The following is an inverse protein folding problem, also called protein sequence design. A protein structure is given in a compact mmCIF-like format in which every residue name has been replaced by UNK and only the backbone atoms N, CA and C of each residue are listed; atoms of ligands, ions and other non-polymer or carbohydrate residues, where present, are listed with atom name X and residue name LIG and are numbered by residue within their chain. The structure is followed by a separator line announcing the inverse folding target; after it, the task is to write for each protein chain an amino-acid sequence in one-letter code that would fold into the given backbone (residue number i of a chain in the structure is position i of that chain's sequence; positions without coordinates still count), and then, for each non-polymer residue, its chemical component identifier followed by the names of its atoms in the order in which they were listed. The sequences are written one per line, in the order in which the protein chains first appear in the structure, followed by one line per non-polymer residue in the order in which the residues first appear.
data_IF_404904873857
#
_entry.id   IF_404904873857
#
_cell.length_a   1.000
_cell.length_b   1.000
_cell.length_c   1.000
_cell.angle_alpha   90.00
_cell.angle_beta   90.00
_cell.angle_gamma   90.00
#
_symmetry.space_group_name_H-M   'P 1'
#
loop_
_entity.id
_entity.type
_entity.pdbx_description
1 polymer ?
#
# COMPACT_ATOMS: atom_id res chain seq x y z
N UNK A 1 15.31 13.21 33.21
CA UNK A 1 16.55 13.96 34.39
C UNK A 1 17.49 14.79 32.98
N UNK A 2 17.59 15.88 32.36
CA UNK A 2 18.07 16.29 31.64
C UNK A 2 17.79 17.91 31.59
N UNK A 3 17.15 18.14 32.55
CA UNK A 3 16.50 20.11 33.12
C UNK A 3 17.23 20.46 34.13
N UNK A 4 18.32 20.03 34.84
CA UNK A 4 18.60 20.34 36.14
C UNK A 4 19.92 21.03 36.11
N UNK A 5 20.93 20.88 34.28
CA UNK A 5 21.75 21.55 33.85
C UNK A 5 21.00 22.63 33.01
N UNK A 6 21.51 23.94 32.59
CA UNK A 6 21.33 25.35 32.14
C UNK A 6 21.99 25.04 30.79
N UNK A 7 21.88 23.78 30.15
CA UNK A 7 22.02 23.77 28.97
C UNK A 7 20.99 24.10 27.77
N UNK A 8 21.47 24.83 26.93
CA UNK A 8 20.84 25.59 25.88
C UNK A 8 20.44 24.32 25.16
N UNK A 9 19.03 24.93 24.31
CA UNK A 9 18.90 23.51 23.20
C UNK A 9 19.23 23.57 22.32
N UNK A 10 20.11 23.96 22.07
CA UNK A 10 21.17 24.29 20.95
C UNK A 10 22.23 22.93 21.19
N UNK A 11 23.30 23.33 22.47
CA UNK A 11 24.36 22.43 22.48
C UNK A 11 23.15 20.96 23.42
N UNK A 12 22.22 20.83 23.99
CA UNK A 12 21.53 19.49 23.62
C UNK A 12 21.35 19.20 22.48
N UNK A 13 20.94 19.87 21.87
CA UNK A 13 21.31 18.73 20.31
C UNK A 13 22.53 18.46 19.85
N UNK A 14 23.46 19.38 19.75
CA UNK A 14 24.43 19.01 19.30
C UNK A 14 24.81 17.63 20.23
N UNK A 15 25.05 17.69 21.32
CA UNK A 15 25.19 16.61 21.84
C UNK A 15 24.54 14.93 21.95
N UNK A 16 23.37 15.39 21.55
CA UNK A 16 22.64 14.06 21.21
C UNK A 16 22.34 13.86 19.74
N UNK A 17 23.50 14.72 19.20
CA UNK A 17 23.08 14.69 17.43
C UNK A 17 21.82 14.62 16.77
N UNK A 18 20.93 14.89 17.18
CA UNK A 18 19.35 15.24 16.63
C UNK A 18 19.08 16.54 16.64
N UNK A 19 18.34 16.67 15.71
CA UNK A 19 17.62 18.16 14.94
C UNK A 19 16.82 18.80 16.30
N UNK A 20 16.93 20.32 16.65
CA UNK A 20 16.21 20.66 17.60
C UNK A 20 14.62 20.44 17.74
N UNK A 21 14.22 20.30 16.68
CA UNK A 21 12.59 20.38 16.20
C UNK A 21 12.61 18.22 16.53
N UNK A 22 13.06 17.88 17.04
CA UNK A 22 12.98 16.31 17.61
C UNK A 22 13.40 16.05 19.05
N UNK A 23 13.91 17.07 19.65
CA UNK A 23 14.10 17.84 21.00
C UNK A 23 12.47 18.21 21.24
N UNK A 24 12.34 19.27 20.77
CA UNK A 24 10.90 19.68 21.05
C UNK A 24 9.83 19.01 20.80
N UNK A 25 9.62 17.93 20.19
CA UNK A 25 8.82 17.45 20.01
C UNK A 25 8.86 15.70 20.94
N UNK A 26 10.28 15.44 21.14
CA UNK A 26 10.42 14.24 22.66
C UNK A 26 9.82 15.00 23.74
N UNK A 27 10.18 16.15 24.14
CA UNK A 27 10.37 17.08 25.69
C UNK A 27 8.63 17.30 25.50
N UNK A 28 7.54 17.33 24.17
CA UNK A 28 6.26 17.36 24.63
C UNK A 28 5.85 15.86 24.68
N UNK A 29 6.56 14.74 23.90
CA UNK A 29 6.22 13.85 24.01
C UNK A 29 6.46 13.08 25.60
N UNK A 30 7.62 13.17 26.53
CA UNK A 30 7.82 13.15 27.48
C UNK A 30 7.00 14.05 28.63
N UNK A 31 6.29 14.95 28.38
CA UNK A 31 5.27 15.53 29.76
C UNK A 31 4.03 14.74 29.34
N UNK A 32 3.45 14.42 27.87
CA UNK A 32 2.41 14.31 27.53
C UNK A 32 1.88 11.99 28.42
N UNK A 33 3.26 11.26 27.77
CA UNK A 33 3.15 10.13 28.36
C UNK A 33 4.11 9.42 29.02
N UNK A 34 5.43 10.27 29.25
CA UNK A 34 6.31 9.84 30.38
C UNK A 34 7.19 9.10 29.37
N UNK A 35 8.13 8.56 30.00
CA UNK A 35 9.14 7.61 29.29
C UNK A 35 8.45 7.10 27.80
N UNK A 36 7.34 6.72 27.74
CA UNK A 36 7.37 5.73 26.85
C UNK A 36 6.65 6.84 25.93
N UNK A 37 6.86 7.94 26.02
CA UNK A 37 6.67 8.83 24.85
C UNK A 37 7.80 8.61 23.62
N UNK A 38 8.87 8.89 24.53
CA UNK A 38 10.44 8.79 23.69
C UNK A 38 10.32 7.46 22.81
N UNK A 39 9.59 6.67 23.10
CA UNK A 39 9.82 5.12 21.99
C UNK A 39 9.46 5.12 20.89
N UNK A 40 10.01 4.34 20.00
CA UNK A 40 9.82 4.35 18.61
C UNK A 40 8.04 4.35 18.30
N UNK A 41 7.59 5.62 17.99
CA UNK A 41 5.77 5.06 17.35
C UNK A 41 5.88 4.61 16.04
N UNK A 42 4.91 4.03 15.60
CA UNK A 42 4.76 3.33 13.69
C UNK A 42 4.92 4.21 13.21
N UNK A 43 5.14 4.49 11.97
CA UNK A 43 5.01 5.63 10.92
C UNK A 43 3.85 5.22 10.21
N UNK A 44 2.61 4.19 10.11
CA UNK A 44 1.86 3.96 9.27
C UNK A 44 0.80 5.03 9.59
N UNK A 45 0.14 5.85 8.46
CA UNK A 45 -0.66 5.87 8.54
C UNK A 45 -1.73 5.61 9.16
N UNK A 46 -2.81 6.28 10.41
CA UNK A 46 -3.35 6.02 11.07
C UNK A 46 -4.69 5.56 10.57
N UNK A 47 -5.03 6.46 9.08
CA UNK A 47 -6.10 5.45 8.67
C UNK A 47 -5.49 5.68 6.98
N UNK A 48 -5.97 3.73 6.29
CA UNK A 48 -5.25 3.42 4.95
C UNK A 48 -6.79 3.47 4.55
N UNK A 49 -7.14 3.56 3.09
CA UNK A 49 -8.16 2.60 2.15
C UNK A 49 -7.97 1.65 2.39
N UNK A 50 -9.10 1.10 2.62
CA UNK A 50 -9.89 -0.20 2.89
C UNK A 50 -10.18 -0.74 1.24
N UNK A 51 -10.66 -1.93 0.48
CA UNK A 51 -10.54 -2.19 -0.32
C UNK A 51 -11.66 -2.27 -0.91
N UNK A 52 -12.60 -1.81 -1.97
CA UNK A 52 -13.62 -1.31 -1.72
C UNK A 52 -14.35 -2.12 -2.71
N UNK A 53 -13.56 -3.66 -3.43
CA UNK A 53 -14.18 -4.52 -4.12
C UNK A 53 -15.18 -4.97 -3.66
N UNK A 54 -16.24 -5.47 -4.74
CA UNK A 54 -17.53 -6.05 -4.53
C UNK A 54 -16.91 -7.82 -4.31
N UNK A 55 -17.43 -8.65 -3.50
CA UNK A 55 -17.20 -10.14 -3.52
C UNK A 55 -17.67 -10.62 -4.78
N UNK A 56 -18.72 -10.36 -5.33
CA UNK A 56 -19.18 -10.89 -6.96
C UNK A 56 -18.46 -10.78 -8.07
N UNK A 57 -17.11 -9.51 -7.62
CA UNK A 57 -16.49 -9.24 -9.15
C UNK A 57 -15.17 -9.93 -8.79
N UNK A 58 -14.85 -10.44 -6.92
CA UNK A 58 -13.64 -11.12 -6.58
C UNK A 58 -13.97 -12.97 -7.31
N UNK A 59 -15.33 -12.90 -7.22
CA UNK A 59 -15.34 -14.63 -6.95
C UNK A 59 -15.64 -14.95 -8.74
N UNK A 60 -16.04 -14.02 -9.42
CA UNK A 60 -15.84 -13.74 -10.92
C UNK A 60 -14.72 -14.20 -11.63
N UNK A 61 -13.75 -13.19 -11.13
CA UNK A 61 -12.51 -12.98 -11.47
C UNK A 61 -11.70 -14.63 -10.82
N UNK A 62 -12.01 -14.75 -9.80
CA UNK A 62 -11.34 -15.80 -9.56
C UNK A 62 -11.90 -17.23 -10.35
N UNK A 63 -13.27 -17.75 -10.86
CA UNK A 63 -13.80 -18.50 -11.10
C UNK A 63 -12.93 -18.18 -12.78
N UNK A 64 -12.83 -17.32 -13.80
CA UNK A 64 -12.37 -17.11 -14.77
C UNK A 64 -11.03 -17.05 -14.89
N UNK A 65 -10.04 -17.46 -13.88
CA UNK A 65 -8.67 -17.23 -13.25
C UNK A 65 -8.77 -19.29 -13.37
N UNK A 66 -9.86 -19.96 -12.54
CA UNK A 66 -9.83 -21.17 -12.75
C UNK A 66 -9.83 -21.97 -14.18
N UNK A 67 -10.74 -21.26 -14.98
CA UNK A 67 -11.26 -21.74 -16.15
C UNK A 67 -10.29 -21.89 -17.39
N UNK A 68 -9.15 -20.28 -16.91
CA UNK A 68 -8.53 -20.04 -18.01
C UNK A 68 -6.58 -19.64 -17.06
N UNK A 69 -6.09 -20.35 -16.43
CA UNK A 69 -4.97 -20.20 -15.63
C UNK A 69 -3.62 -18.96 -16.32
N UNK A 70 -3.67 -19.58 -17.25
CA UNK A 70 -2.61 -18.66 -18.25
C UNK A 70 -2.80 -17.12 -18.79
N UNK A 71 -4.01 -16.97 -18.54
CA UNK A 71 -4.47 -15.45 -19.03
C UNK A 71 -4.23 -14.18 -18.16
N UNK A 72 -3.63 -13.33 -18.82
CA UNK A 72 -3.54 -12.25 -18.13
C UNK A 72 -4.89 -11.61 -17.75
N UNK A 73 -4.62 -10.15 -16.71
CA UNK A 73 -5.55 -9.24 -16.28
C UNK A 73 -6.38 -8.35 -18.30
N UNK A 74 -5.54 -8.54 -18.86
CA UNK A 74 -6.28 -8.01 -20.22
C UNK A 74 -7.41 -8.96 -20.32
N UNK A 75 -7.12 -10.22 -20.84
CA UNK A 75 -8.11 -10.63 -21.14
C UNK A 75 -9.47 -11.01 -20.06
N UNK A 76 -9.00 -11.41 -18.96
CA UNK A 76 -10.26 -11.66 -17.70
C UNK A 76 -10.90 -10.28 -17.65
N UNK A 77 -10.17 -9.29 -17.92
CA UNK A 77 -10.84 -7.73 -18.27
C UNK A 77 -12.13 -7.57 -18.84
N UNK A 78 -11.91 -8.01 -20.63
CA UNK A 78 -12.48 -8.03 -21.28
C UNK A 78 -13.94 -8.97 -21.34
N UNK A 79 -13.99 -10.17 -20.33
CA UNK A 79 -14.80 -11.12 -20.22
C UNK A 79 -15.60 -10.06 -18.61
N UNK A 80 -14.77 -10.40 -17.84
CA UNK A 80 -15.97 -9.34 -16.82
C UNK A 80 -17.03 -8.20 -17.28
N UNK A 81 -16.11 -7.27 -18.41
CA UNK A 81 -17.10 -6.01 -19.16
C UNK A 81 -18.24 -6.42 -19.91
N UNK A 82 -17.95 -8.07 -20.39
CA UNK A 82 -19.40 -8.47 -21.08
C UNK A 82 -20.28 -9.24 -20.45
N UNK A 83 -19.57 -10.09 -19.00
CA UNK A 83 -20.47 -9.92 -18.02
C UNK A 83 -21.13 -9.02 -17.05
N UNK A 84 -21.05 -7.76 -17.63
CA UNK A 84 -21.68 -6.69 -17.24
C UNK A 84 -21.32 -6.03 -15.99
N UNK A 85 -19.70 -6.13 -15.22
CA UNK A 85 -18.96 -5.77 -14.41
C UNK A 85 -18.23 -4.31 -15.10
N UNK A 86 -18.35 -3.12 -13.91
CA UNK A 86 -18.03 -1.86 -14.18
C UNK A 86 -16.68 -2.05 -13.41
N UNK A 87 -15.58 -2.67 -13.59
CA UNK A 87 -14.32 -2.20 -13.56
C UNK A 87 -13.58 -1.94 -14.36
N UNK A 88 -12.34 -1.39 -13.82
CA UNK A 88 -10.87 -0.86 -14.37
C UNK A 88 -10.07 -2.22 -14.55
N UNK A 89 -9.17 -2.13 -15.55
CA UNK A 89 -7.93 -2.92 -15.91
C UNK A 89 -7.30 -3.31 -14.95
N UNK A 90 -7.06 -2.10 -14.17
CA UNK A 90 -6.41 -2.13 -12.70
C UNK A 90 -6.69 -2.46 -11.39
N UNK A 91 -7.67 -2.54 -11.32
CA UNK A 91 -8.84 -3.24 -10.66
C UNK A 91 -8.66 -4.57 -10.63
N UNK A 92 -8.69 -5.23 -11.56
CA UNK A 92 -8.63 -6.32 -12.18
C UNK A 92 -7.50 -7.23 -12.10
N UNK A 93 -6.23 -6.26 -12.45
CA UNK A 93 -4.73 -6.55 -12.31
C UNK A 93 -5.07 -6.59 -10.35
N UNK A 94 -5.04 -6.29 -9.74
CA UNK A 94 -4.97 -5.72 -8.02
C UNK A 94 -5.85 -6.91 -7.64
N UNK A 95 -6.79 -6.95 -8.34
CA UNK A 95 -7.39 -8.45 -7.46
C UNK A 95 -7.18 -9.47 -7.42
N UNK A 96 -6.33 -10.09 -8.92
CA UNK A 96 -5.72 -11.07 -9.17
C UNK A 96 -4.05 -11.07 -8.16
N UNK A 97 -3.48 -10.33 -8.27
CA UNK A 97 -2.56 -10.28 -7.56
C UNK A 97 -2.51 -10.34 -5.84
N UNK A 98 -3.88 -10.22 -5.37
CA UNK A 98 -4.34 -10.69 -4.31
C UNK A 98 -4.53 -11.53 -4.30
N UNK A 99 -5.56 -12.08 -4.82
CA UNK A 99 -5.59 -13.52 -5.19
C UNK A 99 -4.40 -14.86 -5.35
N UNK A 100 -3.50 -14.09 -5.78
CA UNK A 100 -2.14 -14.98 -6.22
C UNK A 100 -1.35 -15.04 -4.64
N UNK A 101 -1.23 -14.04 -4.27
CA UNK A 101 -1.14 -13.19 -2.84
C UNK A 101 -1.44 -14.33 -1.45
N UNK A 102 -2.98 -14.95 -1.61
CA UNK A 102 -3.55 -15.37 -0.70
C UNK A 102 -3.30 -17.09 -1.10
N UNK A 103 -2.44 -17.52 -2.03
CA UNK A 103 -2.45 -18.93 -3.03
C UNK A 103 -3.77 -19.42 -3.25
N UNK A 104 -5.16 -18.56 -3.77
CA UNK A 104 -6.49 -19.15 -3.76
C UNK A 104 -6.47 -19.02 -5.49
N UNK A 105 -5.56 -18.80 -6.28
CA UNK A 105 -5.16 -18.26 -7.94
C UNK A 105 -3.96 -19.16 -8.14
N UNK A 106 -3.64 -19.68 -9.11
CA UNK A 106 -2.29 -20.17 -8.98
C UNK A 106 -1.35 -18.68 -10.35
N UNK A 107 -0.24 -18.46 -9.81
CA UNK A 107 0.24 -17.26 -10.56
C UNK A 107 0.61 -17.82 -12.59
N UNK A 108 0.33 -17.25 -13.06
CA UNK A 108 0.44 -17.22 -14.68
C UNK A 108 1.91 -17.52 -15.13
N UNK A 109 2.56 -18.36 -15.96
CA UNK A 109 3.55 -19.15 -16.02
C UNK A 109 4.11 -17.80 -16.88
N UNK A 110 3.77 -17.48 -17.67
CA UNK A 110 3.77 -16.66 -18.84
C UNK A 110 3.88 -15.23 -18.19
N UNK A 111 5.20 -14.78 -17.64
CA UNK A 111 5.44 -13.45 -17.16
C UNK A 111 5.74 -13.01 -18.62
N UNK A 112 4.65 -11.75 -18.92
CA UNK A 112 4.87 -11.00 -19.99
C UNK A 112 6.08 -10.06 -19.42
N UNK A 113 7.08 -10.22 -20.00
CA UNK A 113 8.07 -8.98 -19.56
C UNK A 113 7.69 -7.51 -19.41
N UNK A 114 7.87 -7.42 -18.32
CA UNK A 114 7.82 -6.20 -17.44
C UNK A 114 8.71 -4.97 -18.50
N UNK A 115 7.79 -4.79 -19.61
CA UNK A 115 7.97 -3.87 -20.63
C UNK A 115 7.09 -2.82 -20.15
N UNK A 116 8.19 -1.11 -19.82
CA UNK A 116 7.36 -0.16 -19.22
C UNK A 116 6.09 0.51 -19.93
N UNK A 117 5.55 1.01 -19.09
CA UNK A 117 4.01 1.84 -19.68
C UNK A 117 4.19 2.14 -20.75
N UNK A 118 4.17 1.40 -22.35
CA UNK A 118 2.82 2.51 -23.32
C UNK A 118 1.92 2.46 -23.52
N UNK A 119 1.52 3.84 -23.31
CA UNK A 119 0.25 4.38 -23.88
C UNK A 119 -0.68 3.42 -24.06
N UNK A 120 -1.79 2.41 -24.27
CA UNK A 120 -2.39 2.18 -24.30
C UNK A 120 -3.69 3.07 -24.65
N UNK A 121 -3.47 4.22 -26.11
CA UNK A 121 -4.75 5.43 -25.96
C UNK A 121 -5.20 4.58 -27.09
N UNK A 122 -6.65 3.96 -26.57
CA UNK A 122 -8.11 3.27 -26.71
C UNK A 122 -8.30 5.11 -27.77
N UNK A 123 -8.25 5.28 -28.69
CA UNK A 123 -8.91 5.98 -29.98
C UNK A 123 -10.15 5.70 -30.06
N UNK A 124 -11.19 5.94 -29.70
CA UNK A 124 -12.39 5.88 -30.12
C UNK A 124 -12.40 6.62 -31.28
N UNK A 125 -13.58 6.17 -32.28
CA UNK A 125 -13.97 6.71 -33.81
C UNK A 125 -14.71 7.93 -33.18
#
# INVERSE_FOLDING_TARGET
MLQEKSTSSFEAAGLLGVPRSTLYRWKKRLEEEGPRGLESKSRRPKRVREKTWSPELILAIKELREMFPAWGKEKIWVLLRKLGFETSLSTCGRIISWLIKRLEIRPSLLKGTKGKRGSFRFRRP
#
